data_IF_378875771639
#
_entry.id   IF_378875771639
#
_cell.length_a   1.000
_cell.length_b   1.000
_cell.length_c   1.000
_cell.angle_alpha   90.00
_cell.angle_beta   90.00
_cell.angle_gamma   90.00
#
_symmetry.space_group_name_H-M   'P 1'
#
loop_
_entity.id
_entity.type
_entity.pdbx_description
1 polymer ?
#
# COMPACT_ATOMS: atom_id res chain seq x y z
N UNK A 1 -22.17 -25.75 26.35
CA UNK A 1 -21.28 -24.63 25.92
C UNK A 1 -19.59 -24.67 25.91
N UNK A 2 -18.94 -25.10 24.83
CA UNK A 2 -17.31 -24.66 24.66
C UNK A 2 -16.86 -23.47 24.67
N UNK A 3 -16.73 -22.75 25.85
CA UNK A 3 -16.48 -21.20 25.79
C UNK A 3 -15.08 -21.08 25.16
N UNK A 4 -14.82 -20.09 24.38
CA UNK A 4 -13.89 -19.73 24.00
C UNK A 4 -12.16 -20.29 24.72
N UNK A 5 -11.11 -19.99 24.17
CA UNK A 5 -10.15 -20.24 24.92
C UNK A 5 -9.83 -18.62 25.28
N UNK A 6 -9.45 -18.37 26.56
CA UNK A 6 -9.11 -17.15 27.42
C UNK A 6 -8.29 -16.62 26.71
N UNK A 7 -8.55 -15.24 26.38
CA UNK A 7 -7.64 -14.15 25.97
C UNK A 7 -6.74 -14.19 26.75
N UNK A 8 -5.10 -13.93 26.51
CA UNK A 8 -4.45 -14.02 27.31
C UNK A 8 -3.47 -12.17 27.62
N UNK A 9 -3.43 -11.99 26.06
CA UNK A 9 -3.24 -10.58 25.66
C UNK A 9 -4.29 -9.36 25.29
N UNK A 10 -4.08 -8.79 25.48
CA UNK A 10 -4.69 -6.93 24.73
C UNK A 10 -3.57 -6.24 23.94
N UNK A 11 -2.50 -7.09 23.33
CA UNK A 11 -1.77 -6.26 22.64
C UNK A 11 -1.98 -6.90 21.39
N UNK A 12 -1.91 -5.81 20.19
CA UNK A 12 -2.51 -5.89 19.14
C UNK A 12 -1.17 -5.96 17.98
N UNK A 13 -0.96 -7.04 17.38
CA UNK A 13 0.39 -6.74 16.30
C UNK A 13 0.21 -6.79 15.18
N UNK A 14 0.75 -5.63 14.62
CA UNK A 14 0.93 -5.22 12.96
C UNK A 14 2.45 -5.02 12.73
N UNK A 15 2.25 -6.44 11.12
CA UNK A 15 3.76 -6.43 10.72
C UNK A 15 3.76 -4.60 9.80
N UNK A 16 5.44 -3.97 10.58
CA UNK A 16 5.38 -3.00 9.09
C UNK A 16 6.91 -3.23 9.02
N UNK A 17 7.26 -2.83 8.21
CA UNK A 17 8.20 -3.36 7.47
C UNK A 17 9.32 -2.34 7.43
N UNK A 18 10.69 -2.72 7.99
CA UNK A 18 11.61 -1.81 8.51
C UNK A 18 11.97 -0.88 7.10
N UNK A 19 11.87 -1.87 5.88
CA UNK A 19 12.23 -0.52 4.61
C UNK A 19 11.48 0.69 4.55
N UNK A 20 10.14 0.51 4.67
CA UNK A 20 9.34 1.68 4.96
C UNK A 20 9.19 2.53 5.89
N UNK A 21 9.86 1.86 7.35
CA UNK A 21 9.45 2.50 8.79
C UNK A 21 11.00 3.11 8.87
N UNK A 22 12.37 3.04 7.58
CA UNK A 22 13.28 3.42 8.50
C UNK A 22 13.83 5.00 7.63
N UNK A 23 13.86 5.69 8.48
CA UNK A 23 14.08 6.92 8.46
C UNK A 23 12.57 8.19 8.48
N UNK A 24 11.24 7.16 9.03
CA UNK A 24 10.19 8.36 8.92
C UNK A 24 9.63 7.44 10.61
N UNK A 25 9.09 8.53 10.91
CA UNK A 25 8.40 8.44 12.06
C UNK A 25 6.90 7.97 12.12
N UNK A 26 7.00 6.65 13.00
CA UNK A 26 5.81 5.86 12.73
C UNK A 26 4.74 6.50 13.60
N UNK A 27 3.27 7.21 13.45
CA UNK A 27 2.61 7.59 14.22
C UNK A 27 1.41 6.73 14.41
N UNK A 28 0.86 6.89 15.52
CA UNK A 28 -0.60 6.30 15.70
C UNK A 28 -1.25 7.20 16.73
N UNK A 29 -2.67 7.10 15.86
CA UNK A 29 -3.79 7.83 16.46
C UNK A 29 -4.95 7.47 16.75
N UNK A 30 -5.80 7.73 17.67
CA UNK A 30 -6.87 6.92 18.27
C UNK A 30 -6.72 6.29 19.51
N UNK A 31 -5.74 6.35 19.98
CA UNK A 31 -5.33 5.81 20.65
C UNK A 31 -5.94 6.92 22.30
N UNK A 32 -6.97 5.83 23.41
CA UNK A 32 -7.60 6.30 24.53
C UNK A 32 -6.68 6.68 25.72
N UNK A 33 -7.30 7.33 26.58
CA UNK A 33 -5.75 7.16 27.73
C UNK A 33 -5.51 6.29 28.05
N UNK A 34 -4.18 6.00 28.52
CA UNK A 34 -3.70 4.52 29.18
C UNK A 34 -3.51 3.79 28.23
N UNK A 35 -3.84 3.83 26.44
CA UNK A 35 -3.08 2.92 25.66
C UNK A 35 -2.02 3.67 25.55
N UNK A 36 -1.29 2.39 24.67
CA UNK A 36 0.45 2.72 24.47
C UNK A 36 0.53 1.73 23.09
N UNK A 37 2.00 2.24 22.67
CA UNK A 37 2.13 1.64 21.38
C UNK A 37 3.87 1.57 21.32
N UNK A 38 4.63 0.53 20.72
CA UNK A 38 5.91 0.57 20.87
C UNK A 38 6.02 0.10 19.17
N UNK A 39 7.21 0.48 18.53
CA UNK A 39 7.72 0.17 17.36
C UNK A 39 8.68 -1.11 17.55
N UNK A 40 9.14 -2.15 17.63
CA UNK A 40 10.44 -2.77 17.27
C UNK A 40 10.88 -3.05 15.60
N UNK A 41 11.59 -2.15 15.18
CA UNK A 41 12.75 -2.24 13.91
C UNK A 41 12.96 -3.50 13.61
N UNK A 42 13.93 -4.05 14.61
CA UNK A 42 14.51 -5.81 14.90
C UNK A 42 13.57 -6.46 14.39
N UNK A 43 12.10 -6.44 15.38
CA UNK A 43 10.93 -7.23 14.83
C UNK A 43 10.05 -6.99 13.33
N UNK A 44 10.47 -6.28 12.91
CA UNK A 44 9.51 -5.34 11.66
C UNK A 44 7.85 -5.04 12.31
N UNK A 45 7.49 -5.34 13.50
CA UNK A 45 6.35 -5.43 14.73
C UNK A 45 6.09 -3.62 15.38
N UNK A 46 4.90 -3.45 15.08
CA UNK A 46 3.77 -2.49 15.82
C UNK A 46 3.35 -3.13 16.75
N UNK A 47 3.36 -2.72 18.03
CA UNK A 47 2.61 -3.32 18.77
C UNK A 47 1.90 -2.29 19.47
N UNK A 48 0.93 -2.71 19.90
CA UNK A 48 -0.45 -2.19 20.26
C UNK A 48 -1.21 -2.21 21.72
N UNK A 49 -0.79 -1.51 22.95
CA UNK A 49 -1.85 -1.90 23.58
C UNK A 49 -3.23 -1.44 24.44
N UNK A 50 -3.82 -2.21 24.44
CA UNK A 50 -5.02 -1.01 24.75
C UNK A 50 -4.97 -1.30 26.33
N UNK A 51 -5.63 -0.39 27.22
CA UNK A 51 -6.09 -0.11 28.49
C UNK A 51 -7.34 -0.81 28.91
N UNK A 52 -8.36 -0.78 28.20
CA UNK A 52 -9.87 -1.35 27.64
C UNK A 52 -9.93 -2.72 27.29
N UNK A 53 -9.87 -3.81 28.48
CA UNK A 53 -9.70 -5.35 27.74
C UNK A 53 -10.83 -5.92 28.17
N UNK A 54 -12.29 -4.85 28.53
CA UNK A 54 -13.65 -5.68 28.48
C UNK A 54 -14.17 -5.90 26.85
N UNK A 55 -14.36 -7.61 27.14
CA UNK A 55 -15.18 -8.23 26.20
C UNK A 55 -15.98 -7.79 25.44
N UNK A 56 -15.95 -7.30 23.76
CA UNK A 56 -16.83 -6.71 23.34
C UNK A 56 -16.08 -5.28 23.02
N UNK A 57 -15.59 -4.52 22.77
CA UNK A 57 -15.00 -3.40 23.25
C UNK A 57 -14.62 -3.31 21.76
N UNK A 58 -14.59 -2.09 20.98
CA UNK A 58 -14.13 -2.07 19.38
C UNK A 58 -13.10 -0.46 20.27
N UNK A 59 -12.03 -1.06 19.13
CA UNK A 59 -10.53 0.14 19.32
C UNK A 59 -10.62 0.11 17.85
N UNK A 60 -10.45 1.70 17.69
CA UNK A 60 -9.73 2.20 16.43
C UNK A 60 -8.78 3.10 16.11
N UNK A 61 -7.71 2.20 15.43
CA UNK A 61 -6.21 3.24 15.34
C UNK A 61 -6.41 3.70 13.99
N UNK A 62 -5.74 4.96 13.77
CA UNK A 62 -5.03 5.30 12.45
C UNK A 62 -3.29 5.38 12.61
N UNK A 63 -2.50 4.18 11.54
CA UNK A 63 -1.11 4.25 11.66
C UNK A 63 -0.76 5.13 10.61
N UNK A 64 0.42 6.19 10.79
CA UNK A 64 0.68 6.68 9.43
C UNK A 64 2.22 6.86 9.67
N UNK A 65 2.83 6.90 8.97
CA UNK A 65 4.38 7.24 8.84
C UNK A 65 4.73 8.82 8.20
N UNK A 66 5.49 9.51 8.42
CA UNK A 66 6.31 10.81 9.10
C UNK A 66 7.51 10.86 8.62
N UNK A 67 7.69 11.12 7.06
CA UNK A 67 6.85 11.97 6.26
C UNK A 67 6.43 10.30 5.65
N UNK A 68 4.84 11.20 4.81
CA UNK A 68 4.07 9.96 4.01
C UNK A 68 4.73 9.71 3.26
N UNK A 69 5.02 7.93 2.90
CA UNK A 69 5.82 7.31 1.74
C UNK A 69 5.34 7.91 0.17
N UNK A 70 6.44 8.33 -0.60
CA UNK A 70 6.17 8.71 -1.71
C UNK A 70 5.53 7.97 -2.84
N UNK A 71 5.07 8.46 -3.30
CA UNK A 71 4.11 7.76 -4.47
C UNK A 71 5.53 6.91 -4.78
N UNK A 72 5.93 5.67 -4.82
CA UNK A 72 6.87 5.00 -5.39
C UNK A 72 6.54 4.85 -6.49
N UNK A 73 5.66 4.31 -7.54
CA UNK A 73 5.41 3.93 -8.74
C UNK A 73 4.40 4.74 -9.13
N UNK A 74 4.53 5.00 -10.41
CA UNK A 74 3.59 5.55 -11.42
C UNK A 74 3.14 4.02 -12.53
N UNK A 75 1.42 4.18 -12.31
CA UNK A 75 1.18 2.99 -12.65
C UNK A 75 1.42 3.21 -14.39
N UNK A 76 1.86 1.97 -15.17
CA UNK A 76 2.15 2.25 -16.72
C UNK A 76 1.09 3.02 -17.20
N UNK A 77 0.56 3.69 -18.12
CA UNK A 77 -0.45 4.16 -19.18
C UNK A 77 0.00 3.77 -20.28
N UNK A 78 -0.98 2.61 -21.16
CA UNK A 78 -0.59 1.70 -22.16
C UNK A 78 -0.10 3.33 -23.59
N UNK A 79 -0.99 4.41 -23.72
CA UNK A 79 -1.18 5.41 -24.42
C UNK A 79 0.05 6.29 -24.05
N UNK A 80 0.45 6.72 -22.89
CA UNK A 80 1.67 7.65 -22.43
C UNK A 80 2.94 6.57 -22.90
N UNK A 81 2.98 5.86 -22.61
CA UNK A 81 4.30 4.51 -22.62
C UNK A 81 4.13 4.07 -24.09
N UNK A 82 3.46 3.47 -24.88
CA UNK A 82 3.15 3.13 -26.22
C UNK A 82 2.67 3.86 -27.22
N UNK A 83 2.12 5.20 -27.22
CA UNK A 83 0.88 5.72 -28.13
C UNK A 83 2.05 6.32 -29.24
N UNK A 84 3.12 6.87 -29.05
CA UNK A 84 4.03 7.10 -30.42
C UNK A 84 4.52 5.60 -31.12
N UNK A 85 4.86 4.85 -30.21
CA UNK A 85 5.01 3.39 -31.49
C UNK A 85 4.15 3.03 -32.00
N UNK A 86 2.76 3.27 -31.23
CA UNK A 86 1.56 2.64 -32.01
C UNK A 86 0.88 3.27 -33.16
N UNK A 87 1.52 4.61 -33.29
CA UNK A 87 1.41 5.60 -34.03
C UNK A 87 2.37 5.56 -35.15
N UNK A 88 3.12 5.53 -35.11
CA UNK A 88 4.13 5.03 -36.13
C UNK A 88 4.13 3.90 -36.90
N UNK A 89 3.74 2.79 -36.10
CA UNK A 89 3.24 1.23 -36.41
C UNK A 89 2.09 1.32 -37.68
N UNK A 90 0.95 2.10 -37.28
CA UNK A 90 -0.19 2.74 -38.01
C UNK A 90 0.65 3.58 -39.58
N UNK A 91 0.92 4.41 -39.23
CA UNK A 91 1.40 5.15 -40.30
C UNK A 91 2.21 4.31 -41.51
N UNK A 92 3.38 3.34 -40.80
CA UNK A 92 3.82 2.49 -41.62
C UNK A 92 2.53 1.63 -42.41
N UNK A 93 1.57 0.97 -42.18
CA UNK A 93 1.15 0.11 -42.56
C UNK A 93 0.30 0.97 -43.48
N UNK A 94 -0.39 2.12 -43.40
CA UNK A 94 -1.13 3.22 -44.29
C UNK A 94 0.08 3.26 -45.45
N UNK A 95 1.29 3.29 -45.18
CA UNK A 95 1.84 4.02 -46.25
C UNK A 95 2.18 2.96 -46.87
N UNK A 96 2.12 1.41 -46.69
CA UNK A 96 2.50 0.25 -47.48
C UNK A 96 1.26 -0.21 -48.09
N UNK A 97 0.22 -0.09 -47.89
CA UNK A 97 -1.20 0.04 -48.10
C UNK A 97 -1.46 0.76 -49.13
N UNK A 98 -0.82 2.44 -49.37
CA UNK A 98 -1.10 3.15 -50.10
C UNK A 98 -0.22 2.82 -51.12
N UNK A 99 0.96 2.77 -51.17
CA UNK A 99 2.31 2.09 -52.19
C UNK A 99 1.40 0.84 -52.65
N UNK A 100 1.23 -0.06 -52.26
CA UNK A 100 0.38 -0.81 -52.64
C UNK A 100 -0.67 -0.87 -53.62
N UNK A 101 -1.68 0.05 -53.30
CA UNK A 101 -3.14 0.34 -53.34
C UNK A 101 -2.33 1.10 -55.22
N UNK A 102 -1.25 1.84 -54.70
CA UNK A 102 -0.94 2.76 -56.11
C UNK A 102 -0.32 2.07 -57.38
N UNK A 103 0.22 0.88 -56.89
CA UNK A 103 0.71 -0.12 -58.02
C UNK A 103 -0.18 -0.94 -58.69
N UNK A 104 -1.45 -1.12 -58.24
CA UNK A 104 -2.42 -2.14 -58.91
C UNK A 104 -3.62 -1.34 -59.83
N UNK A 105 -3.82 -0.17 -59.34
CA UNK A 105 -4.84 1.20 -60.32
C UNK A 105 -3.54 1.58 -61.28
#
# INVERSE_FOLDING_TARGET
>A
TAGHPPLRTNVTELFVPSFIAHGSALTVRGLAEGDSYTYDESRQTLYVRTADDRPGTVHSIEVSLQPRLRAVFFVNDFWSDWGQSVLIGLGAVLALWAYVLSRFM
#
